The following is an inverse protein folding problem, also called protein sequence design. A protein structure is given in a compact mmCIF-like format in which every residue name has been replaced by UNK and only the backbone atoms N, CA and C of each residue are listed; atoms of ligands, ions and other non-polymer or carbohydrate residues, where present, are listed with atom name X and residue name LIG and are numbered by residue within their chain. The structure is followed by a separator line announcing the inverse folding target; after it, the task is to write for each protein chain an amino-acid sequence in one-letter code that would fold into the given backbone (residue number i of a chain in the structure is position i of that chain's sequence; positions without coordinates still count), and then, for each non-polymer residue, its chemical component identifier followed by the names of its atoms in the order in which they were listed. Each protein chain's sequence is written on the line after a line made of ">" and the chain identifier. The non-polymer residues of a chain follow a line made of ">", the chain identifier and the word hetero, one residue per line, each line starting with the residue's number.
data_IF_735298482475
#
_entry.id   IF_735298482475
#
_cell.length_a   1.000
_cell.length_b   1.000
_cell.length_c   1.000
_cell.angle_alpha   90.00
_cell.angle_beta   90.00
_cell.angle_gamma   90.00
#
_symmetry.space_group_name_H-M   'P 1'
#
loop_
_entity.id
_entity.type
_entity.pdbx_description
1 polymer ?
#
# COMPACT_ATOMS: atom_id res chain seq x y z
N UNK A 1 -15.68 10.63 82.92
CA UNK A 1 -15.61 11.07 81.60
C UNK A 1 -14.29 11.04 80.61
N UNK A 2 -13.52 10.16 80.35
CA UNK A 2 -12.59 9.86 79.73
C UNK A 2 -12.13 8.93 78.17
N UNK A 3 -13.24 8.08 78.48
CA UNK A 3 -13.35 7.02 77.52
C UNK A 3 -13.59 7.66 76.07
N UNK A 4 -14.30 8.61 75.73
CA UNK A 4 -14.86 9.28 74.52
C UNK A 4 -13.64 9.56 73.18
N UNK A 5 -12.63 10.05 74.21
CA UNK A 5 -11.49 10.98 73.29
C UNK A 5 -10.83 9.76 72.73
N UNK A 6 -10.39 8.66 73.38
CA UNK A 6 -9.93 7.50 72.26
C UNK A 6 -10.21 7.00 71.27
N UNK A 7 -11.75 6.59 71.24
CA UNK A 7 -12.29 6.09 69.97
C UNK A 7 -12.12 7.26 68.77
N UNK A 8 -12.13 8.57 69.08
CA UNK A 8 -12.14 9.57 68.30
C UNK A 8 -10.34 9.75 67.60
N UNK A 9 -9.25 9.64 68.39
CA UNK A 9 -8.30 9.71 67.93
C UNK A 9 -7.95 8.16 67.34
N UNK A 10 -8.22 7.15 67.86
CA UNK A 10 -8.39 6.36 66.94
C UNK A 10 -8.73 5.55 65.27
N UNK A 11 -9.83 6.33 65.25
CA UNK A 11 -10.79 6.83 64.15
C UNK A 11 -9.77 6.82 63.12
N UNK A 12 -8.91 8.51 63.49
CA UNK A 12 -8.48 9.36 62.81
C UNK A 12 -7.11 9.38 62.44
N UNK A 13 -6.11 8.14 63.31
CA UNK A 13 -5.03 7.50 63.15
C UNK A 13 -4.98 6.40 62.07
N UNK A 14 -6.28 6.01 61.99
CA UNK A 14 -6.73 4.59 61.08
C UNK A 14 -6.68 5.55 59.79
N UNK A 15 -7.73 6.78 59.40
CA UNK A 15 -7.71 6.93 58.00
C UNK A 15 -6.67 7.73 57.63
N UNK A 16 -6.29 8.50 58.46
CA UNK A 16 -4.34 8.83 58.28
C UNK A 16 -3.72 7.82 57.97
N UNK A 17 -3.36 6.78 58.61
CA UNK A 17 -2.71 5.24 57.74
C UNK A 17 -3.49 4.56 56.89
N UNK A 18 -5.01 4.76 56.46
CA UNK A 18 -5.45 4.58 55.33
C UNK A 18 -5.00 5.19 54.18
N UNK A 19 -5.30 6.61 54.83
CA UNK A 19 -4.58 7.17 53.62
C UNK A 19 -3.36 7.51 53.02
N UNK A 20 -2.52 7.04 54.19
CA UNK A 20 -1.04 7.04 53.52
C UNK A 20 -0.95 5.93 52.60
N UNK A 21 -1.46 4.40 52.80
CA UNK A 21 -1.31 3.26 52.25
C UNK A 21 -1.87 3.58 50.96
N UNK A 22 -3.41 4.44 50.73
CA UNK A 22 -3.75 4.55 49.88
C UNK A 22 -2.89 5.34 48.72
N UNK A 23 -2.30 6.09 49.52
CA UNK A 23 -1.25 7.66 48.65
C UNK A 23 -0.28 6.66 48.02
N UNK A 24 0.19 5.61 48.55
CA UNK A 24 1.39 5.03 48.36
C UNK A 24 1.41 4.20 47.40
N UNK A 25 0.07 3.54 47.59
CA UNK A 25 -0.65 2.39 46.51
C UNK A 25 -0.22 3.29 44.91
N UNK A 26 -1.20 4.15 45.10
CA UNK A 26 -1.34 4.98 43.77
C UNK A 26 -0.09 5.49 43.03
N UNK A 27 1.18 6.07 43.83
CA UNK A 27 2.26 6.36 43.38
C UNK A 27 2.64 5.21 42.74
N UNK A 28 3.16 3.68 43.63
CA UNK A 28 3.47 2.81 42.58
C UNK A 28 2.79 2.57 41.58
N UNK A 29 1.28 2.73 41.04
CA UNK A 29 0.67 2.42 40.19
C UNK A 29 1.29 3.68 38.93
N UNK A 30 1.19 4.46 39.49
CA UNK A 30 1.93 5.94 38.79
C UNK A 30 2.77 5.67 38.30
N UNK A 31 3.69 5.00 39.29
CA UNK A 31 5.31 4.93 38.31
C UNK A 31 5.38 3.45 37.44
N UNK A 32 4.56 2.72 37.64
CA UNK A 32 4.28 1.43 36.75
C UNK A 32 3.67 1.35 35.05
N UNK A 33 2.81 2.70 35.39
CA UNK A 33 1.94 3.27 34.15
C UNK A 33 3.08 4.14 33.50
N UNK A 34 3.69 4.94 34.27
CA UNK A 34 4.83 5.46 33.42
C UNK A 34 6.10 4.84 33.13
N UNK A 35 6.55 3.28 33.51
CA UNK A 35 7.15 2.81 33.12
C UNK A 35 6.64 2.19 31.65
N UNK A 36 5.63 1.50 31.68
CA UNK A 36 5.04 0.56 30.93
C UNK A 36 4.43 2.08 30.06
N UNK A 37 4.04 3.19 29.54
CA UNK A 37 4.29 3.94 28.82
C UNK A 37 5.42 4.46 28.07
N UNK A 38 6.61 4.10 28.74
CA UNK A 38 8.11 4.35 28.43
C UNK A 38 8.62 3.06 27.13
N UNK A 39 8.48 1.90 28.30
CA UNK A 39 8.42 0.50 27.03
C UNK A 39 7.79 0.81 25.81
N UNK A 40 6.65 1.04 26.02
CA UNK A 40 5.37 1.21 24.63
C UNK A 40 6.46 2.52 23.76
N UNK A 41 6.77 3.46 24.06
CA UNK A 41 7.37 4.31 23.69
C UNK A 41 8.89 3.89 22.96
N UNK A 42 9.44 2.72 23.52
CA UNK A 42 10.58 2.25 22.83
C UNK A 42 10.24 1.42 22.03
N UNK A 43 9.00 0.67 22.15
CA UNK A 43 8.62 -0.25 21.06
C UNK A 43 8.40 0.59 19.36
N UNK A 44 7.71 1.70 19.63
CA UNK A 44 7.33 2.36 18.41
C UNK A 44 8.35 3.70 18.47
N UNK A 45 9.72 3.51 19.10
CA UNK A 45 10.78 4.85 18.79
C UNK A 45 11.46 4.56 17.44
N UNK A 46 12.81 5.42 17.22
CA UNK A 46 13.17 5.34 16.18
C UNK A 46 14.15 3.78 15.82
N UNK A 47 14.03 3.04 16.85
CA UNK A 47 14.95 1.67 16.39
C UNK A 47 14.40 0.77 17.16
N UNK A 48 12.74 1.26 17.86
CA UNK A 48 11.70 0.17 18.06
C UNK A 48 11.82 -0.92 17.24
N UNK A 49 10.75 -2.25 17.83
CA UNK A 49 11.28 -2.92 16.66
C UNK A 49 9.04 -2.80 15.62
N UNK A 50 8.50 -2.61 16.08
CA UNK A 50 7.34 -1.82 15.62
C UNK A 50 7.98 -0.93 14.35
N UNK A 51 8.70 0.03 14.67
CA UNK A 51 9.00 0.74 13.34
C UNK A 51 9.93 0.28 12.40
N UNK A 52 11.25 -0.71 13.00
CA UNK A 52 11.44 -1.38 12.29
C UNK A 52 11.11 -2.40 11.34
N UNK A 53 9.43 -3.23 11.79
CA UNK A 53 9.15 -4.12 11.42
C UNK A 53 8.08 -3.15 9.93
N UNK A 54 7.89 -1.60 10.53
CA UNK A 54 7.32 -1.47 9.13
C UNK A 54 8.10 -0.62 8.10
N UNK A 55 9.23 0.05 8.49
CA UNK A 55 10.78 -0.02 7.63
C UNK A 55 10.96 -1.48 7.12
N UNK A 56 10.94 -2.51 7.30
CA UNK A 56 11.34 -3.29 6.71
C UNK A 56 9.94 -3.93 5.57
N UNK A 57 8.88 -2.94 5.05
CA UNK A 57 7.97 -3.16 4.14
C UNK A 57 8.60 -2.38 3.23
N UNK A 58 9.75 -1.82 3.30
CA UNK A 58 10.51 -0.76 1.96
C UNK A 58 12.10 -1.74 1.98
N UNK A 59 12.21 -1.77 0.63
CA UNK A 59 13.66 -1.42 -0.18
C UNK A 59 14.41 -0.62 0.40
N UNK A 60 15.73 -0.55 0.48
CA UNK A 60 16.58 0.59 0.50
C UNK A 60 16.26 2.12 -0.33
N UNK A 61 15.52 1.37 -1.65
CA UNK A 61 15.00 2.61 -2.43
C UNK A 61 13.81 3.07 -2.12
N UNK A 62 13.00 2.56 -1.38
CA UNK A 62 11.38 3.19 -1.06
C UNK A 62 10.72 2.65 -1.84
N UNK A 63 10.84 1.10 -2.53
CA UNK A 63 9.88 0.06 -2.97
C UNK A 63 9.30 -0.62 -2.11
N UNK A 64 8.17 -1.07 -2.55
CA UNK A 64 7.62 -2.18 -1.55
C UNK A 64 8.13 -3.17 -2.07
N UNK A 65 8.61 -4.38 -0.80
CA UNK A 65 9.38 -5.25 -1.02
C UNK A 65 8.27 -7.05 -1.95
N UNK A 66 8.93 -7.66 -2.35
CA UNK A 66 8.23 -8.05 -3.12
C UNK A 66 7.24 -9.26 -2.05
N UNK A 67 8.19 -10.25 -0.74
CA UNK A 67 6.98 -10.92 -0.34
C UNK A 67 6.31 -10.27 0.81
N UNK A 68 6.21 -9.18 0.80
CA UNK A 68 4.78 -8.19 1.44
C UNK A 68 3.21 -8.69 0.94
N UNK A 69 2.34 -9.09 1.78
CA UNK A 69 1.07 -9.77 1.91
C UNK A 69 0.32 -8.70 2.71
N UNK A 70 -1.41 -8.73 2.30
CA UNK A 70 -1.83 -8.08 3.36
C UNK A 70 -2.38 -8.34 4.82
N UNK A 71 -1.42 -9.53 4.78
CA UNK A 71 -1.42 -10.04 6.37
C UNK A 71 -0.77 -9.00 6.94
N UNK A 72 0.33 -9.24 6.70
CA UNK A 72 1.41 -8.36 6.86
C UNK A 72 1.02 -6.71 7.85
N UNK A 73 0.23 -6.35 7.00
CA UNK A 73 -0.02 -4.66 6.97
C UNK A 73 -1.54 -5.21 8.40
N UNK A 74 -2.00 -5.64 8.52
CA UNK A 74 -2.92 -6.18 9.39
C UNK A 74 -2.55 -6.69 10.71
N UNK A 75 -1.56 -7.32 10.90
CA UNK A 75 -0.61 -7.84 11.85
C UNK A 75 -0.14 -6.68 12.97
N UNK A 76 0.52 -5.98 11.27
CA UNK A 76 1.09 -4.47 12.40
C UNK A 76 0.10 -3.24 12.97
N UNK A 77 -1.00 -2.94 12.03
CA UNK A 77 -1.83 -2.33 12.30
C UNK A 77 -2.50 -2.56 13.65
N UNK A 78 -2.60 -3.56 14.24
CA UNK A 78 -3.36 -4.42 15.43
C UNK A 78 -2.39 -4.33 16.12
N UNK A 79 -0.37 -4.32 16.42
CA UNK A 79 0.07 -4.00 17.29
C UNK A 79 0.29 -2.78 17.52
N UNK A 80 -0.13 -1.44 16.37
CA UNK A 80 -0.14 0.02 16.81
C UNK A 80 -1.32 0.49 17.65
N UNK A 81 -2.37 -0.32 17.33
CA UNK A 81 -3.66 0.05 18.15
C UNK A 81 -3.80 -0.78 19.20
N UNK A 82 -3.13 -1.35 19.46
CA UNK A 82 -3.07 -2.15 20.86
C UNK A 82 -2.13 -1.30 21.98
N UNK A 83 -0.78 -1.20 21.03
CA UNK A 83 -0.13 0.13 21.86
C UNK A 83 -0.90 1.90 22.42
N UNK A 84 -1.55 1.93 20.85
CA UNK A 84 -1.96 2.76 21.27
C UNK A 84 -3.32 3.30 22.51
N UNK A 85 -4.20 2.19 22.53
CA UNK A 85 -5.24 2.22 23.01
C UNK A 85 -4.49 1.75 24.13
N UNK A 86 -3.35 1.45 25.21
CA UNK A 86 -2.97 1.05 26.06
C UNK A 86 -2.26 2.45 26.20
N UNK A 87 -1.60 3.11 25.80
CA UNK A 87 -1.02 4.48 26.24
C UNK A 87 -2.46 5.59 26.70
N UNK A 88 -3.16 5.38 25.82
CA UNK A 88 -4.30 6.61 25.92
C UNK A 88 -4.81 5.97 27.41
N UNK A 89 -5.13 4.38 27.31
CA UNK A 89 -5.93 3.94 29.00
C UNK A 89 -4.84 4.85 29.73
N UNK A 90 -3.81 4.33 29.96
CA UNK A 90 -2.94 4.72 31.29
C UNK A 90 -2.66 6.29 31.46
N UNK A 91 -2.73 7.33 29.96
CA UNK A 91 -2.59 8.66 29.95
C UNK A 91 -4.02 9.03 31.03
N UNK A 92 -4.80 8.85 30.40
CA UNK A 92 -6.34 8.84 31.41
C UNK A 92 -6.72 8.87 32.42
N UNK A 93 -6.51 7.52 32.64
CA UNK A 93 -6.33 6.42 34.06
C UNK A 93 -5.55 7.35 35.39
N UNK A 94 -4.57 7.73 34.97
CA UNK A 94 -3.70 8.55 35.86
C UNK A 94 -2.78 9.73 35.41
N UNK A 95 -3.61 10.36 34.64
CA UNK A 95 -3.78 11.48 33.63
C UNK A 95 -2.33 12.26 33.91
N UNK A 96 -1.67 11.28 33.10
CA UNK A 96 -0.48 11.67 32.85
C UNK A 96 -0.02 12.65 31.84
N UNK A 97 1.16 13.10 31.97
CA UNK A 97 1.85 14.05 31.00
C UNK A 97 2.59 13.15 29.83
N UNK A 98 2.00 13.23 28.59
CA UNK A 98 2.83 12.32 27.72
C UNK A 98 2.58 12.51 26.06
N UNK A 99 3.62 12.02 25.24
CA UNK A 99 3.34 12.03 24.07
C UNK A 99 3.80 11.35 23.44
N UNK A 100 3.20 9.98 24.02
CA UNK A 100 3.58 8.70 23.44
C UNK A 100 2.89 8.03 22.34
N UNK A 101 1.27 8.58 22.63
CA UNK A 101 0.46 8.89 21.25
C UNK A 101 1.30 9.11 20.09
N UNK A 102 1.75 10.74 20.16
CA UNK A 102 2.67 10.87 18.64
C UNK A 102 3.54 10.16 18.22
N UNK A 103 4.29 9.25 19.25
CA UNK A 103 5.36 8.30 17.94
C UNK A 103 4.07 7.37 17.69
N UNK A 104 3.35 7.05 18.38
CA UNK A 104 2.09 5.68 17.41
C UNK A 104 1.68 6.34 16.31
N UNK A 105 1.13 7.57 16.64
CA UNK A 105 0.52 8.12 15.13
C UNK A 105 1.24 8.30 13.72
N UNK A 106 2.61 9.26 13.97
CA UNK A 106 3.48 9.17 12.75
C UNK A 106 3.50 7.66 12.60
N UNK A 107 3.84 6.34 13.31
CA UNK A 107 4.24 5.38 12.45
C UNK A 107 2.81 4.44 11.98
N UNK A 108 1.52 4.62 12.24
CA UNK A 108 0.19 4.80 11.57
C UNK A 108 -0.21 5.50 10.21
N UNK A 109 0.55 7.07 10.40
CA UNK A 109 0.23 7.24 8.96
C UNK A 109 1.31 7.37 8.14
N UNK A 110 2.71 6.31 8.18
CA UNK A 110 3.76 5.88 7.44
C UNK A 110 2.75 4.33 6.78
N UNK A 111 2.25 3.49 7.97
CA UNK A 111 2.41 2.37 7.74
C UNK A 111 0.74 2.17 6.89
N UNK A 112 -0.10 3.69 6.75
CA UNK A 112 -1.10 3.54 6.64
C UNK A 112 -0.66 4.24 5.13
N UNK A 113 0.25 5.03 4.56
CA UNK A 113 0.63 5.37 3.27
C UNK A 113 1.04 4.01 2.82
N UNK A 114 2.28 3.55 3.06
CA UNK A 114 2.47 2.27 2.92
C UNK A 114 1.16 1.30 2.74
N UNK A 115 0.17 0.80 3.19
CA UNK A 115 -0.69 0.19 2.66
C UNK A 115 -1.48 0.46 1.32
N UNK A 116 -1.85 1.99 1.10
CA UNK A 116 -1.90 2.41 0.28
C UNK A 116 -1.51 2.41 -0.83
N UNK A 117 0.24 2.32 -1.02
CA UNK A 117 1.25 2.00 -2.19
C UNK A 117 0.41 0.65 -2.56
N UNK A 118 0.54 -0.56 -1.75
CA UNK A 118 0.73 -1.87 -1.76
C UNK A 118 -0.72 -2.18 -2.59
N UNK A 119 -2.12 -1.60 -2.47
CA UNK A 119 -3.30 -1.67 -2.59
C UNK A 119 -3.33 -1.35 -4.15
N UNK A 120 -2.90 0.05 -4.50
CA UNK A 120 -3.37 0.72 -5.51
C UNK A 120 -1.82 -0.47 -6.55
N UNK A 121 -1.16 -0.79 -6.36
CA UNK A 121 0.16 -1.73 -6.48
C UNK A 121 -0.78 -3.21 -6.98
N UNK A 122 -1.45 -3.34 -6.19
CA UNK A 122 -2.17 -4.82 -6.53
C UNK A 122 -3.30 -4.32 -7.50
N UNK A 123 -3.98 -3.18 -7.77
CA UNK A 123 -4.60 -2.96 -8.55
C UNK A 123 -4.61 -2.32 -10.07
N UNK A 124 -2.97 -2.16 -9.83
CA UNK A 124 -2.69 -2.07 -11.31
C UNK A 124 -1.95 -3.41 -11.79
N UNK A 125 -1.62 -4.72 -10.70
CA UNK A 125 -1.32 -5.76 -11.13
C UNK A 125 -2.67 -6.56 -11.46
N UNK A 126 -3.48 -6.23 -11.13
CA UNK A 126 -4.99 -7.68 -11.49
C UNK A 126 -5.61 -6.60 -13.39
N UNK A 127 -4.59 -5.29 -13.66
CA UNK A 127 -4.96 -5.12 -15.09
C UNK A 127 -4.20 -6.94 -16.11
N UNK A 128 -3.25 -7.46 -15.30
CA UNK A 128 -3.17 -8.20 -16.50
C UNK A 128 -3.56 -9.69 -16.02
N UNK A 129 -4.09 -10.69 -16.93
CA UNK A 129 -4.18 -11.96 -17.02
C UNK A 129 -3.55 -12.57 -15.66
N UNK A 130 -2.08 -12.80 -15.96
CA UNK A 130 -1.29 -13.84 -14.92
C UNK A 130 0.19 -12.75 -14.76
N UNK A 131 0.22 -13.12 -13.34
CA UNK A 131 1.88 -12.40 -12.66
C UNK A 131 1.44 -11.80 -11.97
N UNK A 132 2.36 -10.64 -11.96
CA UNK A 132 3.19 -9.56 -11.02
C UNK A 132 3.64 -8.23 -11.77
N UNK A 133 2.87 -7.69 -12.37
CA UNK A 133 3.69 -6.66 -13.51
C UNK A 133 4.21 -5.45 -12.67
N UNK A 134 4.29 -5.24 -11.16
CA UNK A 134 4.94 -4.49 -10.53
C UNK A 134 5.13 -4.96 -9.40
N UNK A 135 6.84 -5.23 -9.23
CA UNK A 135 7.41 -5.76 -8.07
C UNK A 135 8.76 -5.38 -7.83
N UNK A 136 9.02 -4.57 -7.01
CA UNK A 136 9.80 -4.26 -6.02
C UNK A 136 11.02 -2.91 -7.33
N UNK A 137 9.97 -2.33 -7.76
CA UNK A 137 10.82 -0.65 -8.62
C UNK A 137 10.81 -1.36 -9.97
N UNK A 138 10.08 -2.60 -10.36
CA UNK A 138 10.14 -3.09 -11.50
C UNK A 138 8.56 -3.12 -12.16
N UNK A 139 8.68 -2.77 -13.18
CA UNK A 139 7.77 -2.29 -14.42
C UNK A 139 7.89 -3.77 -15.43
N UNK A 140 7.24 -4.62 -15.32
CA UNK A 140 6.92 -5.70 -16.41
C UNK A 140 5.78 -5.60 -17.72
N UNK A 141 6.60 -4.76 -18.89
CA UNK A 141 5.34 -4.46 -19.84
C UNK A 141 5.15 -6.02 -20.63
N UNK A 142 5.60 -7.05 -20.54
CA UNK A 142 5.24 -7.79 -21.53
C UNK A 142 4.12 -9.07 -20.84
N UNK A 143 3.66 -8.79 -20.04
CA UNK A 143 2.41 -9.36 -19.48
C UNK A 143 0.88 -9.06 -20.36
N UNK A 144 0.72 -10.41 -20.89
CA UNK A 144 -1.16 -9.65 -21.07
C UNK A 144 -2.02 -8.77 -20.59
N UNK A 145 -2.91 -8.26 -20.80
CA UNK A 145 -3.44 -7.30 -20.64
C UNK A 145 -4.61 -7.90 -20.66
N UNK A 146 -5.60 -8.20 -19.65
CA UNK A 146 -6.71 -8.99 -20.15
C UNK A 146 -7.85 -8.05 -21.34
N UNK A 147 -8.91 -9.14 -22.33
CA UNK A 147 -8.88 -8.72 -22.77
C UNK A 147 -10.70 -7.52 -22.92
N UNK A 148 -10.84 -7.16 -21.82
CA UNK A 148 -12.23 -6.23 -21.67
C UNK A 148 -11.60 -4.78 -21.17
N UNK A 149 -10.22 -5.03 -21.19
CA UNK A 149 -9.72 -3.63 -20.53
C UNK A 149 -9.72 -2.61 -21.17
N UNK A 150 -10.49 -1.27 -21.35
CA UNK A 150 -10.73 -0.21 -22.17
C UNK A 150 -9.97 0.90 -21.09
N UNK A 151 -9.75 1.72 -22.76
CA UNK A 151 -8.94 3.32 -22.29
C UNK A 151 -9.81 4.18 -20.89
N UNK A 152 -10.70 3.94 -20.76
CA UNK A 152 -12.11 4.91 -19.87
C UNK A 152 -11.17 3.97 -18.14
N UNK A 153 -11.22 2.58 -18.65
CA UNK A 153 -10.58 2.03 -16.69
C UNK A 153 -9.43 2.29 -16.52
N UNK A 154 -8.44 2.75 -17.72
CA UNK A 154 -7.18 3.35 -17.44
C UNK A 154 -7.42 4.51 -16.84
N UNK A 155 -7.83 5.48 -17.74
CA UNK A 155 -8.08 7.22 -17.22
C UNK A 155 -8.98 6.86 -15.63
N UNK A 156 -9.79 6.11 -15.32
CA UNK A 156 -10.12 6.04 -13.89
C UNK A 156 -9.41 5.65 -12.85
N UNK A 157 -8.24 4.75 -13.20
CA UNK A 157 -7.31 4.11 -12.30
C UNK A 157 -5.92 5.54 -11.98
N UNK A 158 -5.83 5.94 -13.62
CA UNK A 158 -4.87 7.31 -13.31
C UNK A 158 -5.37 7.93 -12.61
N UNK A 159 -7.31 8.83 -12.27
CA UNK A 159 -7.81 9.93 -11.83
C UNK A 159 -7.72 9.67 -10.72
N UNK A 160 -7.72 8.13 -10.21
CA UNK A 160 -7.95 7.59 -8.27
C UNK A 160 -6.06 7.82 -8.07
N UNK A 161 -5.43 7.29 -8.76
CA UNK A 161 -3.92 7.59 -8.44
C UNK A 161 -3.15 8.88 -8.26
N UNK A 162 -3.93 10.20 -9.23
CA UNK A 162 -3.79 11.42 -8.52
C UNK A 162 -4.31 11.91 -7.39
N UNK A 163 -5.51 11.42 -7.10
CA UNK A 163 -6.32 12.03 -6.30
C UNK A 163 -5.60 11.80 -4.32
N UNK A 164 -5.20 10.13 -5.04
CA UNK A 164 -5.01 9.58 -3.61
C UNK A 164 -3.59 9.96 -3.20
N UNK A 165 -2.57 10.20 -4.00
CA UNK A 165 -1.27 10.81 -3.76
C UNK A 165 -0.75 12.14 -4.43
N UNK A 166 -1.75 12.87 -4.29
CA UNK A 166 -1.91 14.48 -4.29
C UNK A 166 -0.15 14.69 -3.41
N UNK A 167 -0.09 15.67 -3.96
CA UNK A 167 1.06 16.31 -3.56
C UNK A 167 1.91 14.99 -3.28
N UNK A 168 2.17 13.82 -3.10
CA UNK A 168 3.49 12.92 -3.29
C UNK A 168 4.32 12.79 -4.08
N UNK A 169 5.55 12.54 -3.76
CA UNK A 169 6.78 12.72 -4.71
C UNK A 169 7.49 11.13 -4.13
N UNK A 170 8.31 10.96 -5.22
CA UNK A 170 9.15 9.70 -4.95
C UNK A 170 9.44 8.77 -6.00
N UNK A 171 10.52 7.90 -6.58
CA UNK A 171 10.47 7.04 -7.19
C UNK A 171 9.59 6.26 -7.32
N UNK A 172 8.45 5.60 -6.20
CA UNK A 172 7.39 4.75 -6.31
C UNK A 172 6.64 5.41 -7.10
N UNK A 173 6.35 6.39 -7.03
CA UNK A 173 5.12 7.82 -7.66
C UNK A 173 5.52 7.78 -9.31
N UNK A 174 6.96 8.09 -9.33
CA UNK A 174 7.02 8.22 -10.38
C UNK A 174 6.97 6.65 -11.63
N UNK A 175 7.51 5.72 -11.14
CA UNK A 175 7.19 3.94 -11.68
C UNK A 175 5.72 4.10 -11.86
N UNK A 176 4.93 4.24 -10.84
CA UNK A 176 3.48 3.93 -11.10
C UNK A 176 2.44 4.81 -11.88
N UNK A 177 3.23 5.98 -12.29
CA UNK A 177 2.77 7.35 -13.71
C UNK A 177 3.12 6.91 -14.39
N UNK A 178 4.52 6.42 -15.08
CA UNK A 178 5.12 5.78 -15.97
C UNK A 178 4.38 4.20 -16.65
N UNK A 179 3.99 3.42 -15.37
CA UNK A 179 3.40 2.36 -15.56
C UNK A 179 1.97 2.45 -16.22
N UNK A 180 1.00 3.13 -15.98
CA UNK A 180 -0.19 3.46 -16.56
C UNK A 180 -0.19 4.27 -17.73
N UNK A 181 0.82 5.42 -17.83
CA UNK A 181 0.59 5.89 -19.51
C UNK A 181 1.43 4.65 -20.45
N UNK A 182 2.36 3.52 -19.91
CA UNK A 182 2.73 2.49 -20.74
C UNK A 182 1.33 1.31 -21.19
N UNK A 183 0.59 1.20 -19.98
CA UNK A 183 -0.63 0.58 -19.85
C UNK A 183 -1.16 0.98 -21.04
N UNK A 184 -1.86 2.40 -20.78
CA UNK A 184 -2.88 3.42 -21.54
C UNK A 184 -2.43 2.85 -22.91
N UNK A 185 -0.91 3.54 -23.38
CA UNK A 185 -0.46 2.93 -24.46
C UNK A 185 -0.71 1.89 -25.33
N UNK A 186 -0.28 0.92 -24.35
CA UNK A 186 -0.93 -0.45 -24.99
C UNK A 186 -2.03 -0.96 -25.16
N UNK A 187 -3.57 -0.93 -24.42
CA UNK A 187 -4.69 -0.78 -24.58
C UNK A 187 -5.23 0.12 -25.92
N UNK A 188 -4.55 1.48 -26.23
CA UNK A 188 -4.66 1.92 -27.31
C UNK A 188 -4.29 1.23 -28.48
N UNK A 189 -3.07 0.76 -28.22
CA UNK A 189 -2.36 0.14 -29.50
C UNK A 189 -3.26 -1.57 -29.75
N UNK A 190 -3.66 -1.61 -29.36
CA UNK A 190 -4.54 -3.01 -28.84
C UNK A 190 -6.33 -2.89 -29.61
N UNK A 191 -6.82 -1.79 -28.72
CA UNK A 191 -8.00 -1.44 -29.25
C UNK A 191 -8.08 -1.17 -31.18
N UNK A 192 -7.34 -0.75 -31.69
CA UNK A 192 -7.23 0.48 -33.02
C UNK A 192 -6.22 -0.80 -33.53
N UNK A 193 -5.61 -1.97 -33.05
CA UNK A 193 -5.40 -2.90 -33.76
C UNK A 193 -6.36 -4.07 -34.39
N UNK A 194 -7.07 -4.19 -32.75
CA UNK A 194 -8.69 -4.86 -32.95
C UNK A 194 -9.71 -4.87 -33.70
N UNK A 195 -9.70 -3.01 -33.86
CA UNK A 195 -10.74 -2.04 -34.86
C UNK A 195 -10.64 -2.90 -36.61
N UNK A 196 -9.12 -2.34 -36.58
CA UNK A 196 -9.32 -2.65 -38.42
C UNK A 196 -8.50 -4.18 -38.43
N UNK A 197 -8.56 -5.21 -37.49
CA UNK A 197 -8.85 -6.11 -38.04
C UNK A 197 -10.22 -6.78 -38.35
N UNK A 198 -11.41 -6.03 -37.10
CA UNK A 198 -12.70 -6.40 -37.66
C UNK A 198 -12.84 -5.65 -39.01
N UNK A 199 -12.52 -4.38 -39.07
CA UNK A 199 -12.91 -3.83 -40.52
C UNK A 199 -12.18 -4.40 -41.62
N UNK A 200 -11.36 -5.43 -41.47
CA UNK A 200 -10.78 -6.34 -42.74
C UNK A 200 -10.27 -5.46 -43.72
N UNK A 201 -10.21 -4.42 -44.04
CA UNK A 201 -9.76 -3.50 -45.00
C UNK A 201 -8.19 -3.97 -45.39
N UNK A 202 -7.93 -4.57 -46.38
CA UNK A 202 -6.58 -4.51 -46.91
C UNK A 202 -5.58 -3.32 -46.83
N UNK A 203 -5.99 -2.45 -47.69
CA UNK A 203 -5.61 -1.04 -47.19
C UNK A 203 -4.74 -0.85 -45.86
N UNK A 204 -5.34 -1.11 -44.97
CA UNK A 204 -4.97 -1.12 -43.26
C UNK A 204 -3.47 -1.86 -43.15
N UNK A 205 -3.44 -3.34 -43.27
CA UNK A 205 -2.75 -4.15 -43.38
C UNK A 205 -1.17 -3.18 -42.94
N UNK A 206 -0.82 -2.43 -43.97
CA UNK A 206 1.06 -1.40 -43.24
C UNK A 206 0.52 -1.28 -41.92
N UNK A 207 -0.02 -0.35 -41.73
CA UNK A 207 -0.53 0.29 -40.31
C UNK A 207 -0.35 -0.66 -39.30
N UNK A 208 -1.31 -1.88 -39.55
CA UNK A 208 -1.52 -2.81 -38.68
C UNK A 208 -0.45 -3.65 -38.29
N UNK A 209 0.63 -3.92 -39.38
CA UNK A 209 1.69 -4.01 -38.65
C UNK A 209 2.82 -3.51 -38.09
N UNK A 210 2.82 -2.26 -38.27
CA UNK A 210 3.19 -1.22 -37.35
C UNK A 210 2.51 -1.27 -35.80
N UNK A 211 1.24 -1.45 -35.71
CA UNK A 211 0.74 -1.19 -34.14
C UNK A 211 1.10 -3.00 -34.03
N UNK A 212 1.11 -4.01 -34.51
CA UNK A 212 1.39 -5.18 -34.21
C UNK A 212 2.55 -5.16 -33.10
N UNK A 213 3.61 -4.59 -34.29
CA UNK A 213 5.61 -4.83 -33.70
C UNK A 213 5.24 -3.62 -32.86
N UNK A 214 4.66 -2.92 -32.27
CA UNK A 214 4.53 -1.95 -31.07
C UNK A 214 3.88 -2.60 -29.70
N UNK A 215 3.21 -3.76 -30.00
CA UNK A 215 2.23 -4.33 -28.57
C UNK A 215 3.69 -5.42 -27.91
N UNK A 216 4.30 -5.23 -26.75
CA UNK A 216 5.34 -5.68 -25.99
C UNK A 216 4.78 -7.03 -25.65
N UNK A 217 3.53 -7.50 -24.94
CA UNK A 217 2.96 -8.64 -24.88
C UNK A 217 3.16 -9.76 -26.66
N UNK A 218 4.27 -10.47 -26.48
CA UNK A 218 3.96 -11.51 -27.67
C UNK A 218 3.25 -12.46 -27.79
N UNK A 219 2.35 -12.89 -26.65
CA UNK A 219 1.00 -13.70 -26.87
C UNK A 219 -0.28 -12.86 -27.22
N UNK A 220 -0.04 -11.23 -26.69
CA UNK A 220 -1.73 -10.94 -27.59
C UNK A 220 -1.33 -9.93 -28.56
N UNK A 221 0.00 -10.24 -29.38
CA UNK A 221 0.43 -10.19 -30.88
C UNK A 221 0.19 -11.05 -31.83
N UNK A 222 0.00 -12.58 -30.91
CA UNK A 222 -0.57 -13.80 -31.61
C UNK A 222 -1.66 -13.81 -31.53
N UNK A 223 -2.34 -13.91 -30.20
CA UNK A 223 -3.73 -13.42 -30.33
C UNK A 223 -4.58 -12.62 -31.09
N UNK A 224 -3.77 -11.11 -31.63
CA UNK A 224 -4.53 -10.51 -32.76
C UNK A 224 -3.86 -11.02 -34.24
N UNK A 225 -3.07 -11.64 -34.06
CA UNK A 225 -2.58 -12.34 -35.81
C UNK A 225 -3.60 -13.41 -36.10
N UNK A 226 -3.92 -14.24 -34.69
CA UNK A 226 -4.87 -15.33 -35.29
C UNK A 226 -6.38 -14.78 -35.82
N UNK A 227 -6.42 -13.26 -35.56
CA UNK A 227 -7.76 -13.29 -35.70
C UNK A 227 -7.88 -12.39 -37.11
N UNK A 228 -6.67 -12.62 -37.76
CA UNK A 228 -6.87 -11.71 -39.64
C UNK A 228 -6.84 -13.18 -40.02
N UNK A 229 -8.13 -12.49 -40.96
CA UNK A 229 -8.33 -13.36 -42.01
C UNK A 229 -8.70 -12.99 -43.63
N UNK A 230 -8.69 -13.27 -44.46
CA UNK A 230 -9.13 -13.09 -45.60
C UNK A 230 -8.14 -12.57 -46.14
N UNK A 231 -8.29 -11.31 -47.25
CA UNK A 231 -6.99 -10.78 -48.07
C UNK A 231 -6.54 -9.79 -47.24
N UNK A 232 -6.86 -9.66 -46.01
CA UNK A 232 -6.14 -8.50 -45.21
C UNK A 232 -4.93 -9.86 -44.47
N UNK A 233 -5.18 -11.21 -44.21
CA UNK A 233 -4.10 -11.74 -43.72
C UNK A 233 -3.00 -11.65 -45.21
N UNK A 234 -3.12 -12.08 -46.00
CA UNK A 234 -2.22 -12.34 -46.60
C UNK A 234 -1.66 -10.84 -47.16
N UNK A 235 -1.81 -10.21 -46.72
CA UNK A 235 -1.18 -8.59 -47.05
C UNK A 235 -0.55 -8.66 -45.53
N UNK A 236 -1.18 -8.64 -44.74
CA UNK A 236 -0.49 -8.50 -43.27
C UNK A 236 0.58 -9.30 -43.34
N UNK A 237 0.25 -10.44 -43.89
CA UNK A 237 2.27 -11.81 -43.77
C UNK A 237 3.05 -11.24 -44.96
N UNK A 238 2.58 -10.33 -45.82
CA UNK A 238 3.68 -9.89 -46.71
C UNK A 238 4.62 -8.98 -46.31
N UNK A 239 3.77 -8.17 -45.39
CA UNK A 239 4.21 -6.51 -44.76
C UNK A 239 5.43 -6.89 -43.65
N UNK A 240 5.01 -8.36 -42.88
CA UNK A 240 5.42 -8.77 -41.92
C UNK A 240 6.89 -9.26 -42.86
N UNK A 241 7.08 -10.04 -43.58
CA UNK A 241 7.95 -10.74 -44.41
C UNK A 241 8.65 -9.17 -44.87
N UNK A 242 8.53 -7.86 -45.44
CA UNK A 242 9.20 -7.32 -45.81
C UNK A 242 10.08 -6.38 -44.88
N UNK A 243 9.34 -6.04 -43.44
CA UNK A 243 9.89 -5.81 -42.00
C UNK A 243 11.12 -6.46 -41.55
N UNK A 244 10.76 -7.80 -41.81
CA UNK A 244 11.68 -8.65 -41.18
C UNK A 244 13.43 -8.98 -42.27
N UNK A 245 13.01 -8.16 -43.44
CA UNK A 245 14.21 -8.35 -44.03
C UNK A 245 15.15 -6.95 -43.84
N UNK A 246 14.80 -5.83 -43.17
CA UNK A 246 15.42 -4.97 -43.04
C UNK A 246 16.25 -4.71 -41.45
#
# INVERSE_FOLDING_TARGET
>A
MKKKKWIVLVGVAAVALGGLFYQEMKENEVVDAQAELKSNQQLVGKDGDLTLAVEKLEDASGYLKMSIKEDDFTQLEAQLAAVKSENEQLIAKYKLKSNAVRHVERLEEKLSLLRQRFEFQEEVNRLFIDGTAITQGVFNQKLVLKEDLTQLDIDKLEASFEQTFEHQEGSWITMIKQSLQDISGQVIIIDNASRMIADSKVEDAKNLVILLNNITATETKIALLTQVTGELREAVFEELQLSNRL
#
